data_IF_284129234213
#
_entry.id   IF_284129234213
#
_cell.length_a   1.000
_cell.length_b   1.000
_cell.length_c   1.000
_cell.angle_alpha   90.00
_cell.angle_beta   90.00
_cell.angle_gamma   90.00
#
_symmetry.space_group_name_H-M   'P 1'
#
loop_
_entity.id
_entity.type
_entity.pdbx_description
1 polymer ?
#
# COMPACT_ATOMS: atom_id res chain seq x y z
N UNK A 1 20.16 10.41 0.94
CA UNK A 1 19.28 9.57 0.50
C UNK A 1 18.73 8.85 1.84
N UNK A 2 17.66 8.82 2.39
CA UNK A 2 17.55 7.71 3.69
C UNK A 2 17.44 6.23 2.51
N UNK A 3 18.59 5.32 2.89
CA UNK A 3 17.79 3.52 2.23
C UNK A 3 17.04 3.00 2.91
N UNK A 4 15.93 2.79 2.02
CA UNK A 4 14.77 1.72 2.11
C UNK A 4 15.77 0.66 2.46
N UNK A 5 15.41 -0.63 3.03
CA UNK A 5 15.80 -1.79 3.28
C UNK A 5 15.15 -2.24 2.23
N UNK A 6 16.05 -3.56 1.14
CA UNK A 6 14.23 -3.84 0.69
C UNK A 6 13.57 -4.94 0.67
N UNK A 7 14.29 -5.63 2.07
CA UNK A 7 13.52 -6.15 2.76
C UNK A 7 12.04 -5.20 2.95
N UNK A 8 11.90 -4.40 3.39
CA UNK A 8 11.06 -3.75 3.38
C UNK A 8 9.81 -3.57 2.36
N UNK A 9 10.19 -3.18 0.99
CA UNK A 9 9.48 -3.12 -0.05
C UNK A 9 8.78 -5.03 -0.21
N UNK A 10 9.82 -5.85 0.35
CA UNK A 10 9.33 -7.57 0.29
C UNK A 10 8.60 -7.77 1.17
N UNK A 11 8.95 -7.51 2.35
CA UNK A 11 7.92 -7.69 3.31
C UNK A 11 6.51 -6.98 3.30
N UNK A 12 5.92 -5.65 2.58
CA UNK A 12 4.98 -5.44 1.95
C UNK A 12 4.23 -6.09 1.37
N UNK A 13 4.56 -6.38 0.27
CA UNK A 13 4.15 -7.33 -0.98
C UNK A 13 4.10 -8.27 -0.49
N UNK A 14 4.88 -9.48 0.17
CA UNK A 14 4.55 -10.63 0.82
C UNK A 14 3.36 -10.55 1.49
N UNK A 15 2.75 -9.16 2.50
CA UNK A 15 1.84 -9.19 3.13
C UNK A 15 0.24 -8.66 2.16
N UNK A 16 0.19 -8.47 1.20
CA UNK A 16 -0.62 -8.24 -0.09
C UNK A 16 -1.36 -9.49 -0.45
N UNK A 17 -0.90 -10.99 -0.14
CA UNK A 17 -1.36 -11.91 -0.91
C UNK A 17 -1.38 -11.89 -2.25
N UNK A 18 -2.49 -12.53 -3.00
CA UNK A 18 -2.26 -12.47 -4.19
C UNK A 18 -2.54 -11.19 -5.01
N UNK A 19 -1.69 -10.87 -6.09
CA UNK A 19 -1.80 -9.32 -6.55
C UNK A 19 -2.68 -10.09 -8.00
N UNK A 20 -3.52 -8.87 -8.48
CA UNK A 20 -4.39 -8.66 -9.63
C UNK A 20 -3.12 -8.92 -10.81
N UNK A 21 -3.92 -9.54 -11.98
CA UNK A 21 -3.13 -9.14 -13.17
C UNK A 21 -2.71 -8.19 -13.58
N UNK A 22 -1.33 -7.91 -14.05
CA UNK A 22 -0.84 -6.54 -14.99
C UNK A 22 -1.88 -6.24 -16.10
N UNK A 23 -2.67 -5.04 -15.73
CA UNK A 23 -3.34 -4.53 -16.78
C UNK A 23 -2.75 -3.63 -17.59
N UNK A 24 -3.08 -3.60 -18.70
CA UNK A 24 -2.47 -2.36 -19.93
C UNK A 24 -2.51 -1.02 -19.67
N UNK A 25 -3.29 -0.29 -18.73
CA UNK A 25 -3.54 0.91 -18.46
C UNK A 25 -4.08 1.16 -16.76
N UNK A 26 -2.75 0.61 -15.85
CA UNK A 26 -3.13 0.88 -14.41
C UNK A 26 -3.38 1.95 -14.09
N UNK A 27 -4.11 2.02 -12.84
CA UNK A 27 -4.45 3.29 -12.31
C UNK A 27 -4.43 3.11 -10.46
N UNK A 28 -4.10 4.85 -9.98
CA UNK A 28 -4.22 4.40 -8.86
C UNK A 28 -5.99 5.25 -8.01
N UNK A 29 -6.26 4.73 -7.24
CA UNK A 29 -7.42 5.41 -6.81
C UNK A 29 -6.67 5.80 -5.04
N UNK A 30 -6.45 7.01 -4.51
CA UNK A 30 -6.46 7.32 -3.79
C UNK A 30 -7.55 7.62 -2.48
N UNK A 31 -7.89 7.16 -1.45
CA UNK A 31 -8.61 7.62 -0.65
C UNK A 31 -8.92 8.76 0.29
N UNK A 32 -9.09 9.86 0.81
CA UNK A 32 -8.66 10.45 1.49
C UNK A 32 -9.97 11.18 2.02
N UNK A 33 -10.36 10.94 3.85
CA UNK A 33 -11.27 11.60 4.74
C UNK A 33 -11.02 11.29 5.76
N UNK A 34 -12.01 11.93 6.70
CA UNK A 34 -11.40 11.85 8.21
C UNK A 34 -12.04 10.06 8.69
N UNK A 35 -11.38 10.02 9.99
CA UNK A 35 -11.81 8.15 10.19
C UNK A 35 -13.27 8.34 10.27
N UNK A 36 -13.63 6.57 10.18
CA UNK A 36 -14.99 6.53 10.53
C UNK A 36 -15.39 6.88 8.68
N UNK A 37 -15.18 7.76 8.24
CA UNK A 37 -15.97 7.73 6.97
C UNK A 37 -16.27 6.85 6.02
N UNK A 38 -15.63 5.84 5.80
CA UNK A 38 -16.22 4.60 5.26
C UNK A 38 -14.96 4.18 4.02
N UNK A 39 -13.80 4.72 3.94
CA UNK A 39 -13.06 4.74 3.22
C UNK A 39 -12.23 2.70 3.03
N UNK A 40 -12.07 2.39 4.16
CA UNK A 40 -12.08 0.70 3.86
C UNK A 40 -13.51 -0.11 3.76
N UNK A 41 -13.99 0.44 3.88
CA UNK A 41 -15.50 -0.35 3.15
C UNK A 41 -15.85 -0.26 1.79
N UNK A 42 -15.59 1.07 1.32
CA UNK A 42 -15.69 1.11 -0.30
C UNK A 42 -14.25 0.88 -1.06
N UNK A 43 -13.36 0.62 -0.57
CA UNK A 43 -12.10 0.20 -0.78
C UNK A 43 -12.45 -1.51 -1.10
N UNK A 44 -12.44 -2.29 0.09
CA UNK A 44 -13.33 -3.29 0.08
C UNK A 44 -14.84 -3.69 -0.83
N UNK A 45 -15.46 -2.76 -1.09
CA UNK A 45 -16.61 -3.15 -2.00
C UNK A 45 -15.74 -2.99 -3.49
N UNK A 46 -15.46 -1.86 -4.00
CA UNK A 46 -14.68 -2.00 -5.27
C UNK A 46 -13.54 -3.12 -5.43
N UNK A 47 -12.64 -3.53 -4.68
CA UNK A 47 -11.85 -4.86 -4.92
C UNK A 47 -12.89 -6.17 -5.50
N UNK A 48 -14.30 -6.27 -5.12
CA UNK A 48 -14.64 -7.19 -5.27
C UNK A 48 -15.58 -7.11 -6.57
N UNK A 49 -15.44 -6.47 -7.22
CA UNK A 49 -15.54 -5.92 -8.53
C UNK A 49 -14.74 -5.48 -9.92
N UNK A 50 -13.53 -4.97 -9.46
CA UNK A 50 -12.46 -4.59 -9.73
C UNK A 50 -11.59 -5.51 -9.86
N UNK A 51 -10.97 -5.97 -10.60
CA UNK A 51 -9.13 -6.30 -10.04
C UNK A 51 -7.98 -5.96 -9.28
N UNK A 52 -8.21 -4.92 -8.37
CA UNK A 52 -7.12 -4.62 -7.69
C UNK A 52 -6.87 -4.66 -6.31
N UNK A 53 -5.51 -4.29 -6.28
CA UNK A 53 -5.38 -4.75 -4.76
C UNK A 53 -5.09 -3.49 -4.07
N UNK A 54 -5.08 -3.40 -2.76
CA UNK A 54 -5.69 -2.34 -1.48
C UNK A 54 -4.31 -2.24 -1.13
N UNK A 55 -4.09 -0.97 -1.22
CA UNK A 55 -2.55 -0.33 -0.07
C UNK A 55 -3.43 0.19 0.85
N UNK A 56 -3.63 -0.28 2.33
CA UNK A 56 -3.78 0.36 3.65
C UNK A 56 -2.97 0.78 4.20
N UNK A 57 -3.17 2.18 4.44
CA UNK A 57 -1.15 2.30 4.90
C UNK A 57 -1.11 2.33 6.45
N UNK A 58 -2.22 2.16 7.00
CA UNK A 58 -2.49 1.49 8.80
C UNK A 58 -2.02 0.01 8.98
N UNK A 59 -2.68 -0.72 7.89
CA UNK A 59 -2.04 -2.51 8.05
C UNK A 59 -0.81 -2.39 7.68
N UNK A 60 -0.68 -1.93 6.54
CA UNK A 60 0.66 -1.75 6.40
C UNK A 60 2.32 -1.41 6.85
N UNK A 61 1.63 -0.23 7.62
CA UNK A 61 2.77 0.35 9.09
C UNK A 61 2.97 -0.90 10.01
N UNK A 62 1.38 -1.64 10.51
CA UNK A 62 1.81 -2.85 11.19
C UNK A 62 2.90 -3.74 10.87
N UNK A 63 2.57 -4.08 9.31
CA UNK A 63 3.35 -5.14 8.69
C UNK A 63 5.19 -4.80 8.93
N UNK A 64 5.36 -3.55 8.49
CA UNK A 64 6.95 -2.90 9.20
C UNK A 64 7.23 -2.68 10.66
N UNK A 65 6.24 -2.42 11.36
CA UNK A 65 6.76 -1.94 12.59
C UNK A 65 5.82 -2.87 13.16
N UNK A 66 6.20 -3.85 14.15
CA UNK A 66 5.55 -4.82 15.26
C UNK A 66 4.40 -3.54 16.51
N UNK A 67 5.60 -2.66 16.67
CA UNK A 67 4.62 -1.95 17.73
C UNK A 67 4.72 -0.24 17.58
N UNK A 68 3.89 0.36 16.73
CA UNK A 68 4.48 1.65 16.02
C UNK A 68 4.10 2.59 17.20
N UNK A 69 4.92 3.61 17.48
CA UNK A 69 4.92 4.84 18.20
C UNK A 69 4.34 6.15 17.16
N UNK A 70 3.92 6.30 16.11
CA UNK A 70 3.80 6.92 15.31
C UNK A 70 4.90 8.14 15.18
N UNK A 71 5.95 7.78 15.46
CA UNK A 71 7.40 8.77 15.27
C UNK A 71 7.39 9.48 13.72
N UNK A 72 7.91 10.52 13.58
CA UNK A 72 8.13 11.23 12.20
C UNK A 72 9.02 10.11 11.47
N UNK A 73 10.12 9.89 11.82
CA UNK A 73 11.14 8.49 11.63
C UNK A 73 10.24 7.37 10.51
N UNK A 74 9.55 7.00 11.84
CA UNK A 74 8.62 5.70 11.18
C UNK A 74 7.08 6.44 10.36
N UNK A 75 6.54 7.35 10.28
CA UNK A 75 6.09 7.45 9.42
C UNK A 75 6.66 7.80 7.77
N UNK A 76 8.26 8.35 7.72
CA UNK A 76 9.54 8.65 7.10
C UNK A 76 8.96 7.34 5.96
N UNK A 77 9.63 6.32 7.03
CA UNK A 77 9.89 4.63 6.11
C UNK A 77 8.99 3.91 5.46
N UNK A 78 7.65 4.30 6.43
CA UNK A 78 6.55 3.56 6.03
C UNK A 78 6.09 4.21 4.67
N UNK A 79 5.95 5.75 4.89
CA UNK A 79 4.97 6.15 3.45
C UNK A 79 6.07 6.36 2.70
N UNK A 80 7.42 6.13 2.57
CA UNK A 80 8.44 5.62 1.55
C UNK A 80 8.43 4.44 0.71
N UNK A 81 8.60 3.35 1.67
CA UNK A 81 7.94 1.80 1.16
C UNK A 81 6.76 1.73 0.89
N UNK A 82 5.64 2.43 0.90
CA UNK A 82 4.51 2.06 0.11
C UNK A 82 4.53 3.11 -1.30
N UNK A 83 5.38 4.01 -1.30
CA UNK A 83 5.68 5.01 -2.19
C UNK A 83 5.90 4.28 -3.30
N UNK A 84 7.54 3.87 -2.90
CA UNK A 84 8.32 2.47 -3.94
C UNK A 84 7.36 1.22 -4.40
N UNK A 85 6.52 1.01 -3.39
CA UNK A 85 5.41 -0.09 -4.27
C UNK A 85 4.60 0.00 -4.72
N UNK A 86 3.93 1.29 -4.73
CA UNK A 86 2.85 2.22 -6.01
C UNK A 86 3.47 2.02 -7.06
N UNK A 87 5.02 2.60 -6.92
CA UNK A 87 5.63 2.80 -8.46
C UNK A 87 5.98 1.34 -9.29
N UNK A 88 6.73 0.40 -8.86
CA UNK A 88 6.75 -0.78 -9.08
C UNK A 88 5.43 -1.70 -9.52
N UNK A 89 3.91 -1.54 -8.41
CA UNK A 89 2.86 -2.21 -9.09
C UNK A 89 2.45 -1.25 -10.65
N UNK A 90 2.49 -0.42 -10.33
CA UNK A 90 1.95 0.56 -11.56
C UNK A 90 2.92 0.64 -12.45
N UNK A 91 4.03 0.43 -12.28
CA UNK A 91 5.24 0.54 -13.73
C UNK A 91 5.03 -1.23 -14.41
N UNK A 92 3.91 -2.05 -13.77
CA UNK A 92 4.13 -3.30 -13.93
C UNK A 92 3.14 -3.18 -15.30
N UNK A 93 3.27 -2.24 -16.46
CA UNK A 93 2.71 -2.50 -17.77
C UNK A 93 2.57 -3.52 -18.57
N UNK A 94 2.31 -4.41 -19.16
CA UNK A 94 1.99 -5.08 -20.18
C UNK A 94 2.32 -4.58 -21.49
#
# INVERSE_FOLDING_TARGET
MPFIPEDDIRLLLDSLGDLPPAEKCPFLLILVGLPGTGKSTFAGRFAKQIPVVILESDALRKTLINQPVYSDSEHTRVFKAIHELMGKLLGQSV
#
